data_IF_069469600447
#
_entry.id   IF_069469600447
#
_cell.length_a   1.000
_cell.length_b   1.000
_cell.length_c   1.000
_cell.angle_alpha   90.00
_cell.angle_beta   90.00
_cell.angle_gamma   90.00
#
_symmetry.space_group_name_H-M   'P 1'
#
loop_
_entity.id
_entity.type
_entity.pdbx_description
1 polymer ?
#
# COMPACT_ATOMS: atom_id res chain seq x y z
N UNK A 1 3.30 3.17 -2.17
CA UNK A 1 2.51 2.59 -1.09
C UNK A 1 2.29 4.32 0.04
N UNK A 2 1.42 3.67 0.69
CA UNK A 2 0.94 4.56 1.31
C UNK A 2 0.20 4.33 2.66
N UNK A 3 0.88 4.73 4.10
CA UNK A 3 0.67 3.75 5.22
C UNK A 3 0.17 4.69 6.25
N UNK A 4 0.07 6.00 6.14
CA UNK A 4 -0.41 6.96 6.74
C UNK A 4 -0.96 8.13 6.25
N UNK A 5 -2.07 8.58 6.72
CA UNK A 5 -2.57 10.39 6.30
C UNK A 5 -2.10 11.23 7.44
N UNK A 6 -2.05 10.64 8.61
CA UNK A 6 -1.48 11.94 9.24
C UNK A 6 -0.08 12.26 9.40
N UNK A 7 0.51 13.32 9.88
CA UNK A 7 1.62 13.46 10.49
C UNK A 7 2.14 12.46 11.41
N UNK A 8 1.60 12.80 12.37
CA UNK A 8 1.55 11.99 13.90
C UNK A 8 2.12 10.50 13.54
N UNK A 9 0.49 9.91 12.79
CA UNK A 9 0.79 8.42 12.48
C UNK A 9 2.01 8.34 11.81
N UNK A 10 2.01 8.99 10.74
CA UNK A 10 3.28 8.62 9.62
C UNK A 10 4.47 9.26 10.55
N UNK A 11 4.72 9.63 11.65
CA UNK A 11 6.02 9.85 12.01
C UNK A 11 6.28 8.38 13.05
N UNK A 12 5.49 7.51 13.26
CA UNK A 12 5.80 6.44 13.72
C UNK A 12 6.05 5.31 12.81
N UNK A 13 5.77 5.36 11.53
CA UNK A 13 6.02 4.58 10.67
C UNK A 13 7.15 5.04 9.66
N UNK A 14 7.21 6.20 9.44
CA UNK A 14 8.79 6.47 8.89
C UNK A 14 9.61 7.54 9.86
N UNK A 15 10.65 6.73 9.56
CA UNK A 15 11.75 7.62 10.89
C UNK A 15 13.06 8.03 10.27
N UNK A 16 12.61 8.38 8.62
CA UNK A 16 13.03 9.88 7.85
C UNK A 16 12.47 9.61 6.42
N UNK A 17 12.49 11.06 5.67
CA UNK A 17 12.59 11.17 4.21
C UNK A 17 13.81 11.73 3.67
N UNK A 18 14.04 11.60 2.76
CA UNK A 18 15.34 12.16 2.06
C UNK A 18 14.43 13.37 0.88
N UNK A 19 13.85 14.25 0.98
CA UNK A 19 13.17 15.42 -0.14
C UNK A 19 14.17 15.92 -0.42
N UNK A 20 14.41 16.67 -2.16
CA UNK A 20 15.39 17.64 -2.72
C UNK A 20 16.59 17.40 -1.90
N UNK A 21 17.48 16.27 -1.56
CA UNK A 21 18.65 16.23 -1.26
C UNK A 21 18.60 16.28 0.82
N UNK A 22 17.36 16.75 1.30
CA UNK A 22 17.44 17.30 2.55
C UNK A 22 17.40 16.08 3.33
N UNK A 23 17.74 15.14 4.40
CA UNK A 23 17.01 14.52 5.59
C UNK A 23 15.91 15.22 6.64
N UNK A 24 14.41 14.45 6.32
CA UNK A 24 13.92 15.03 7.19
C UNK A 24 13.34 13.92 8.53
N UNK A 25 13.05 14.33 9.36
CA UNK A 25 12.49 13.18 10.21
C UNK A 25 10.93 13.69 11.43
N UNK A 26 10.87 12.85 11.98
CA UNK A 26 9.71 12.86 12.85
C UNK A 26 8.12 13.71 11.42
N UNK A 27 7.18 14.42 12.97
CA UNK A 27 6.48 14.80 11.73
C UNK A 27 6.22 15.57 10.10
N UNK A 28 7.51 16.59 10.41
CA UNK A 28 7.70 17.12 9.55
C UNK A 28 8.29 15.77 7.63
N UNK A 29 9.20 14.89 8.47
CA UNK A 29 9.31 13.62 7.25
C UNK A 29 8.08 13.17 6.82
N UNK A 30 6.88 12.87 7.36
CA UNK A 30 5.76 12.28 7.65
C UNK A 30 4.69 12.99 6.52
N UNK A 31 4.91 14.47 6.97
CA UNK A 31 3.85 15.79 6.29
C UNK A 31 4.68 15.77 4.96
N UNK A 32 5.71 16.29 4.40
CA UNK A 32 5.97 16.15 3.44
C UNK A 32 6.40 15.17 2.44
N UNK A 33 6.14 13.66 3.01
CA UNK A 33 5.72 12.33 2.42
C UNK A 33 4.28 12.21 1.77
N UNK A 34 3.49 12.47 3.10
CA UNK A 34 2.24 12.73 2.55
C UNK A 34 1.85 13.28 1.17
N UNK A 35 1.87 14.69 1.73
CA UNK A 35 2.08 15.61 0.71
C UNK A 35 2.06 15.11 -0.89
N UNK A 36 3.38 14.76 -0.78
CA UNK A 36 4.13 14.42 -2.49
C UNK A 36 3.11 13.02 -2.87
N UNK A 37 2.75 11.81 -2.12
CA UNK A 37 2.11 10.88 -2.13
C UNK A 37 0.26 11.28 -2.50
N UNK A 38 -0.20 12.03 -2.03
CA UNK A 38 -1.53 12.83 -2.11
C UNK A 38 -1.50 13.11 -3.58
N UNK A 39 -0.44 14.49 -3.94
CA UNK A 39 -0.22 14.94 -4.99
C UNK A 39 0.53 13.97 -6.28
N UNK A 40 0.86 13.05 -5.94
CA UNK A 40 1.31 11.82 -7.27
C UNK A 40 0.27 10.51 -7.33
N UNK A 41 -0.62 10.80 -6.33
CA UNK A 41 -1.76 9.42 -7.00
C UNK A 41 -2.86 10.92 -7.55
N UNK A 42 -2.91 12.07 -7.10
CA UNK A 42 -3.88 12.73 -7.94
C UNK A 42 -3.15 13.22 -9.51
N UNK A 43 -2.00 13.44 -9.55
CA UNK A 43 -1.40 13.39 -10.98
C UNK A 43 -1.45 12.39 -11.77
N UNK A 44 -1.24 11.38 -11.14
CA UNK A 44 -1.29 10.03 -12.18
C UNK A 44 -2.83 9.15 -12.36
N UNK A 45 -3.92 9.46 -11.53
CA UNK A 45 -4.96 9.67 -12.12
C UNK A 45 -5.81 10.76 -12.55
N UNK A 46 -5.48 12.34 -12.77
CA UNK A 46 -5.37 13.12 -13.78
C UNK A 46 -4.98 12.48 -15.74
N UNK A 47 -3.85 11.98 -15.49
CA UNK A 47 -3.17 11.17 -16.51
C UNK A 47 -4.03 10.04 -16.89
N UNK A 48 -5.10 9.69 -16.74
CA UNK A 48 -5.43 8.18 -16.69
C UNK A 48 -5.05 7.28 -16.69
N UNK A 49 -4.16 7.26 -15.78
CA UNK A 49 -3.58 5.68 -15.00
C UNK A 49 -4.25 5.08 -14.17
N UNK A 50 -4.07 3.83 -14.44
CA UNK A 50 -4.99 3.08 -13.14
C UNK A 50 -3.71 2.73 -11.93
N UNK A 51 -3.98 3.87 -10.80
CA UNK A 51 -3.51 3.89 -9.39
C UNK A 51 -3.86 2.63 -8.26
N UNK A 52 -3.05 1.80 -7.84
CA UNK A 52 -3.23 0.83 -7.40
C UNK A 52 -2.78 1.14 -5.43
N UNK A 53 -3.01 1.50 -4.82
CA UNK A 53 -2.20 1.77 -3.49
C UNK A 53 -1.93 0.48 -2.51
N UNK A 54 -1.01 0.30 -1.92
CA UNK A 54 -0.51 -0.64 -1.25
C UNK A 54 -0.36 0.11 -0.04
N UNK A 55 -0.84 -0.42 1.32
CA UNK A 55 -1.03 -0.09 2.79
C UNK A 55 -0.78 -1.40 3.73
N UNK A 56 0.36 -0.88 4.90
CA UNK A 56 0.25 -2.36 5.41
C UNK A 56 -0.04 -1.41 6.63
N UNK A 57 -0.39 -2.89 6.95
CA UNK A 57 -1.73 -2.93 8.24
C UNK A 57 -0.67 -2.97 9.55
N UNK A 58 -0.63 -2.22 10.93
CA UNK A 58 0.20 -2.27 11.45
C UNK A 58 -0.85 -1.90 12.76
N UNK A 59 -1.18 -3.08 13.60
CA UNK A 59 -1.89 -3.02 14.71
C UNK A 59 -1.81 -2.06 15.60
N UNK A 60 -2.81 -1.20 16.68
CA UNK A 60 -2.17 -0.03 17.22
C UNK A 60 -1.75 1.39 16.72
N UNK A 61 -0.84 1.33 15.68
CA UNK A 61 0.04 2.41 15.04
C UNK A 61 -0.93 2.80 14.00
N UNK A 62 -1.67 2.46 12.81
CA UNK A 62 -1.84 2.73 12.14
C UNK A 62 -3.16 2.45 11.40
N UNK A 63 -4.12 1.29 12.20
CA UNK A 63 -5.27 0.64 11.36
C UNK A 63 -6.07 1.92 11.95
N UNK A 64 -6.61 2.90 12.84
CA UNK A 64 -7.13 4.15 12.40
C UNK A 64 -7.38 4.58 11.43
N UNK A 65 -6.26 4.52 10.78
CA UNK A 65 -6.65 5.51 9.45
C UNK A 65 -6.48 4.63 8.11
N UNK A 66 -6.63 3.11 8.31
CA UNK A 66 -6.83 2.87 6.77
C UNK A 66 -8.13 2.60 6.25
N UNK A 67 -9.18 3.11 6.73
CA UNK A 67 -10.79 2.97 5.82
C UNK A 67 -10.63 4.52 5.66
N UNK A 68 -10.16 5.73 6.37
CA UNK A 68 -10.06 7.16 6.04
C UNK A 68 -9.27 7.36 4.84
N UNK A 69 -7.98 6.33 4.96
CA UNK A 69 -6.59 5.85 3.54
C UNK A 69 -7.35 5.54 2.73
N UNK A 70 -8.18 4.46 2.56
CA UNK A 70 -9.33 3.90 1.43
C UNK A 70 -10.60 5.26 0.97
N UNK A 71 -10.48 5.83 1.87
CA UNK A 71 -11.94 6.98 1.39
C UNK A 71 -11.16 7.86 0.53
N UNK A 72 -9.44 8.53 1.29
CA UNK A 72 -8.50 9.16 0.45
C UNK A 72 -8.31 8.88 -0.75
N UNK A 73 -8.09 8.04 -1.00
CA UNK A 73 -7.28 7.45 -1.98
C UNK A 73 -8.61 7.26 -3.18
N UNK A 74 -9.80 6.34 -2.92
CA UNK A 74 -10.63 6.67 -3.96
C UNK A 74 -11.19 8.19 -4.24
N UNK A 75 -11.47 9.21 -3.46
CA UNK A 75 -11.57 10.37 -3.71
C UNK A 75 -10.60 11.02 -4.58
N UNK A 76 -9.54 10.68 -4.89
CA UNK A 76 -8.44 10.79 -5.37
C UNK A 76 -8.68 10.12 -7.01
N UNK A 77 -9.71 9.05 -7.31
CA UNK A 77 -9.31 8.62 -8.32
C UNK A 77 -8.92 7.55 -8.20
N UNK A 78 -8.07 6.61 -7.54
CA UNK A 78 -7.56 5.57 -7.04
C UNK A 78 -8.56 4.04 -7.54
N UNK A 79 -8.14 3.24 -7.97
CA UNK A 79 -9.16 2.12 -8.60
C UNK A 79 -8.79 1.11 -7.63
N UNK A 80 -7.62 0.93 -6.58
CA UNK A 80 -7.87 -0.27 -6.23
C UNK A 80 -6.99 0.00 -5.25
N UNK A 81 -7.16 -0.68 -4.02
CA UNK A 81 -5.78 -0.64 -2.76
C UNK A 81 -5.66 -2.08 -2.59
N UNK A 82 -4.88 -2.15 -1.56
CA UNK A 82 -3.81 -3.75 -1.00
C UNK A 82 -3.73 -3.66 0.60
N UNK A 83 -4.36 -3.99 1.40
CA UNK A 83 -4.18 -3.76 2.64
C UNK A 83 -3.40 -4.97 2.67
N UNK A 84 -1.71 -5.21 3.23
CA UNK A 84 -1.46 -6.24 3.34
C UNK A 84 -0.69 -5.96 5.18
N UNK A 85 -0.86 -7.27 5.34
CA UNK A 85 0.05 -7.49 7.02
C UNK A 85 1.20 -7.26 7.10
N UNK A 86 1.42 -6.72 8.38
CA UNK A 86 2.96 -5.99 9.00
C UNK A 86 3.97 -7.31 8.75
N UNK A 87 4.71 -7.10 8.40
CA UNK A 87 6.03 -8.13 8.17
C UNK A 87 6.83 -7.64 9.27
N UNK A 88 7.02 -8.02 10.28
CA UNK A 88 8.04 -7.77 11.53
C UNK A 88 9.56 -7.96 11.17
N UNK A 89 9.85 -6.33 10.92
CA UNK A 89 10.98 -5.92 10.56
C UNK A 89 11.91 -4.94 11.22
N UNK A 90 12.95 -4.33 11.26
CA UNK A 90 13.19 -3.22 12.03
C UNK A 90 12.53 -2.44 12.82
N UNK A 91 12.15 -1.73 12.78
CA UNK A 91 11.69 -1.24 14.33
C UNK A 91 10.59 -1.65 14.67
N UNK A 92 9.79 -2.29 14.02
CA UNK A 92 8.59 -3.10 14.26
C UNK A 92 8.87 -4.79 14.41
N UNK A 93 10.08 -5.24 14.74
CA UNK A 93 10.88 -6.51 15.11
C UNK A 93 10.27 -7.68 15.91
N UNK A 94 9.22 -6.70 16.78
CA UNK A 94 8.70 -7.22 18.16
C UNK A 94 7.11 -6.88 17.97
N UNK A 95 6.83 -6.16 16.96
CA UNK A 95 5.48 -5.75 17.30
C UNK A 95 4.13 -6.55 16.83
N UNK A 96 2.79 -6.44 17.60
CA UNK A 96 1.96 -7.88 17.17
C UNK A 96 1.79 -7.65 16.23
N UNK A 97 1.59 -9.11 15.27
CA UNK A 97 1.13 -8.96 14.10
C UNK A 97 -0.40 -9.25 14.22
N UNK A 98 -1.25 -8.58 13.35
CA UNK A 98 -2.67 -8.90 13.09
C UNK A 98 -2.66 -10.42 12.30
N UNK A 99 -4.13 -10.56 13.18
CA UNK A 99 -4.38 -11.95 13.07
C UNK A 99 -5.55 -12.15 11.40
N UNK A 100 -5.47 -12.92 10.96
CA UNK A 100 -6.26 -13.55 10.05
C UNK A 100 -7.56 -12.67 10.16
N UNK A 101 -8.65 -12.88 10.87
CA UNK A 101 -9.81 -12.46 11.32
C UNK A 101 -9.87 -10.72 10.74
N UNK A 102 -8.59 -10.03 12.00
CA UNK A 102 -8.83 -8.63 12.14
C UNK A 102 -8.49 -8.24 10.43
N UNK A 103 -7.46 -9.35 9.58
CA UNK A 103 -7.43 -9.04 7.98
C UNK A 103 -8.74 -9.20 7.12
N UNK A 104 -8.88 -10.17 7.79
CA UNK A 104 -10.46 -9.84 6.58
C UNK A 104 -11.52 -8.92 6.80
N UNK A 105 -12.01 -8.69 8.02
CA UNK A 105 -12.40 -7.61 8.41
C UNK A 105 -12.10 -6.18 8.02
N UNK A 106 -10.86 -6.10 8.15
CA UNK A 106 -10.29 -4.44 7.30
C UNK A 106 -10.39 -4.85 5.89
N UNK A 107 -10.05 -5.67 5.35
CA UNK A 107 -10.14 -5.76 3.84
C UNK A 107 -11.89 -5.73 3.49
N UNK A 108 -12.47 -6.48 4.23
CA UNK A 108 -14.75 -6.46 3.70
C UNK A 108 -15.04 -5.21 4.17
N UNK A 109 -14.44 -4.47 5.47
CA UNK A 109 -14.76 -3.35 5.02
C UNK A 109 -14.35 -1.92 3.94
N UNK A 110 -13.02 -1.67 3.69
CA UNK A 110 -12.27 -1.04 3.03
C UNK A 110 -12.80 -1.62 1.41
N UNK A 111 -13.06 -3.09 1.36
CA UNK A 111 -14.14 -2.93 -0.65
C UNK A 111 -15.33 -2.67 -0.81
N UNK A 112 -15.74 -1.87 0.27
CA UNK A 112 -17.36 -0.84 0.54
C UNK A 112 -17.01 -0.03 0.09
N UNK A 113 -15.76 0.85 -0.30
CA UNK A 113 -15.07 2.08 -0.40
C UNK A 113 -14.21 1.57 -1.77
N UNK A 114 -13.29 0.95 -2.12
CA UNK A 114 -12.46 0.52 -2.91
C UNK A 114 -12.31 -0.56 -2.80
N UNK A 115 -12.47 -1.03 -4.57
CA UNK A 115 -11.75 -2.55 -4.52
C UNK A 115 -10.43 -2.88 -4.03
N UNK A 116 -10.86 -3.87 -3.10
CA UNK A 116 -9.45 -4.56 -2.60
C UNK A 116 -8.47 -5.64 -3.56
N UNK A 117 -7.04 -5.59 -3.73
CA UNK A 117 -6.17 -6.57 -4.21
C UNK A 117 -6.16 -7.62 -3.34
N UNK A 118 -6.53 -8.89 -3.72
CA UNK A 118 -6.76 -9.68 -2.68
C UNK A 118 -5.74 -10.83 -3.12
N UNK A 119 -5.14 -10.93 -4.49
CA UNK A 119 -3.56 -11.30 -4.81
C UNK A 119 -2.82 -11.18 -3.88
N UNK A 120 -2.24 -9.98 -3.64
CA UNK A 120 -1.24 -9.65 -3.04
C UNK A 120 -1.31 -9.62 -1.58
N UNK A 121 -1.33 -10.89 -0.67
CA UNK A 121 -1.41 -10.99 0.72
C UNK A 121 -0.38 -11.03 1.27
N UNK A 122 0.51 -11.48 0.45
CA UNK A 122 2.30 -11.03 1.59
C UNK A 122 3.27 -9.98 -0.03
N UNK A 123 3.95 -9.44 0.89
CA UNK A 123 5.00 -8.83 -0.41
C UNK A 123 5.66 -10.10 -1.13
N UNK A 124 5.18 -10.40 -2.56
CA UNK A 124 5.90 -11.49 -3.30
C UNK A 124 6.43 -10.62 -4.00
N UNK A 125 8.09 -10.75 -4.77
CA UNK A 125 8.50 -9.99 -5.97
C UNK A 125 8.27 -11.01 -7.34
N UNK A 126 7.53 -12.09 -6.86
CA UNK A 126 7.47 -13.26 -7.99
C UNK A 126 6.07 -13.29 -8.06
N UNK A 127 5.32 -12.49 -7.88
CA UNK A 127 3.55 -12.40 -7.83
C UNK A 127 3.21 -11.74 -9.41
N UNK A 128 2.41 -12.32 -10.48
CA UNK A 128 2.22 -12.68 -11.75
C UNK A 128 0.57 -12.45 -11.70
N UNK A 129 0.09 -11.83 -12.81
CA UNK A 129 -1.60 -12.32 -12.95
C UNK A 129 -2.18 -10.74 -13.57
N UNK A 130 -3.65 -11.07 -13.63
CA UNK A 130 -3.94 -10.18 -14.53
C UNK A 130 -4.99 -9.66 -13.32
N UNK A 131 -5.02 -8.30 -13.14
CA UNK A 131 -6.23 -7.71 -11.69
C UNK A 131 -7.39 -8.61 -12.02
N UNK A 132 -7.62 -8.66 -10.91
CA UNK A 132 -9.45 -9.08 -11.05
C UNK A 132 -9.42 -10.68 -11.47
N UNK A 133 -7.95 -11.52 -11.78
CA UNK A 133 -7.97 -12.96 -11.88
C UNK A 133 -7.54 -13.76 -11.49
N UNK A 134 -7.53 -14.52 -10.40
CA UNK A 134 -7.34 -15.36 -9.95
C UNK A 134 -6.70 -16.67 -10.62
N UNK A 135 -5.80 -16.84 -10.98
CA UNK A 135 -5.31 -17.53 -11.73
C UNK A 135 -4.72 -18.82 -10.60
N UNK A 136 -5.15 -20.03 -10.74
CA UNK A 136 -4.93 -21.07 -10.18
C UNK A 136 -3.35 -21.49 -10.71
N UNK A 137 -2.60 -21.94 -9.34
CA UNK A 137 -1.71 -22.29 -9.94
C UNK A 137 -0.94 -23.61 -11.00
N UNK A 138 -1.99 -24.17 -11.21
CA UNK A 138 -2.19 -25.31 -12.15
C UNK A 138 -2.19 -25.22 -13.73
N UNK A 139 -2.65 -23.91 -13.83
CA UNK A 139 -2.89 -23.32 -15.24
C UNK A 139 -1.77 -22.96 -16.10
N UNK A 140 -0.37 -22.03 -15.49
CA UNK A 140 0.35 -21.29 -16.11
C UNK A 140 1.24 -22.31 -16.49
N UNK A 141 0.73 -22.58 -18.15
CA UNK A 141 1.80 -22.51 -18.86
C UNK A 141 2.61 -21.74 -19.25
N UNK A 142 3.90 -22.29 -19.09
CA UNK A 142 5.26 -20.96 -19.27
C UNK A 142 5.19 -20.09 -20.15
N UNK A 143 4.71 -19.02 -20.56
CA UNK A 143 5.17 -18.53 -21.83
C UNK A 143 6.08 -17.97 -21.39
N UNK A 144 7.09 -17.67 -22.61
CA UNK A 144 8.74 -17.04 -21.96
C UNK A 144 8.56 -16.07 -21.13
N UNK A 145 9.93 -16.09 -20.01
CA UNK A 145 9.68 -14.96 -19.45
C UNK A 145 10.27 -13.70 -19.69
N UNK A 146 9.44 -12.43 -20.35
CA UNK A 146 9.98 -11.27 -21.40
C UNK A 146 11.26 -11.04 -20.01
N UNK A 147 12.39 -10.78 -20.22
CA UNK A 147 14.01 -10.18 -19.42
C UNK A 147 13.09 -8.80 -18.90
N UNK A 148 13.57 -8.79 -17.76
CA UNK A 148 13.43 -7.43 -16.97
C UNK A 148 14.16 -6.37 -17.76
N UNK A 149 15.03 -6.27 -18.74
CA UNK A 149 15.12 -4.74 -19.43
C UNK A 149 14.82 -3.75 -19.97
N UNK A 150 12.70 -4.08 -19.63
CA UNK A 150 12.07 -3.07 -20.89
C UNK A 150 11.22 -2.80 -19.82
N UNK A 151 11.91 -1.85 -18.29
CA UNK A 151 11.33 -1.35 -17.19
C UNK A 151 12.18 -0.53 -17.39
N UNK A 152 12.23 1.07 -18.23
CA UNK A 152 13.17 1.68 -17.90
C UNK A 152 11.78 2.58 -17.76
#
# INVERSE_FOLDING_TARGET
TMNALTPATGAKVYQWVKLGGTLLRGADAAAALIDAQLAGIAAATEAGLLVKINSVYIPGVNNHETLPLAEMANSLGARMMNILPLIPQGIFKNHPLPDAAQMEAIRSQAERILAQSRHCQQCRADAAGVLGLDLATAELDVAPVVPFSMCR
#
